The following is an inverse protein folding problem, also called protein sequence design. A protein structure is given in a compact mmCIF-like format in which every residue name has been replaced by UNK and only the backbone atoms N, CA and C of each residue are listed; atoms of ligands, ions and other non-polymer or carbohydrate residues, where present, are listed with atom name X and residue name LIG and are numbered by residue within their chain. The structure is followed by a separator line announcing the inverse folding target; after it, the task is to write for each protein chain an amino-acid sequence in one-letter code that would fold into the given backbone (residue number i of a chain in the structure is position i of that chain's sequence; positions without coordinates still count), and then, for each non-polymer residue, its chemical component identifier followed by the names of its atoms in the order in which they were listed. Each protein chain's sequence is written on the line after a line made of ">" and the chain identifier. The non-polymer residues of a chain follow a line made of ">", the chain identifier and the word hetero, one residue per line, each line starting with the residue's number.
data_IF_042036804543
#
_entry.id   IF_042036804543
#
_cell.length_a   1.000
_cell.length_b   1.000
_cell.length_c   1.000
_cell.angle_alpha   90.00
_cell.angle_beta   90.00
_cell.angle_gamma   90.00
#
_symmetry.space_group_name_H-M   'P 1'
#
loop_
_entity.id
_entity.type
_entity.pdbx_description
1 polymer ?
#
# COMPACT_ATOMS: atom_id res chain seq x y z
N UNK A 1 -4.06 13.27 -11.28
CA UNK A 1 -3.45 14.65 -11.66
C UNK A 1 -4.84 14.80 -12.92
N UNK A 2 -5.74 15.79 -12.29
CA UNK A 2 -7.14 16.03 -13.28
C UNK A 2 -7.71 15.03 -13.89
N UNK A 3 -7.69 14.50 -13.00
CA UNK A 3 -8.61 12.87 -12.65
C UNK A 3 -8.21 11.54 -13.60
N UNK A 4 -6.64 12.03 -14.37
CA UNK A 4 -5.81 10.96 -14.75
C UNK A 4 -5.21 9.98 -13.99
N UNK A 5 -5.27 8.56 -14.48
CA UNK A 5 -5.00 7.96 -13.84
C UNK A 5 -3.02 7.78 -14.46
N UNK A 6 -2.51 8.25 -13.52
CA UNK A 6 -0.95 8.30 -13.54
C UNK A 6 0.08 7.72 -13.09
N UNK A 7 -0.64 6.33 -12.17
CA UNK A 7 -0.01 5.59 -11.95
C UNK A 7 -0.26 4.32 -10.84
N UNK A 8 0.27 3.31 -10.54
CA UNK A 8 -0.94 2.56 -9.60
C UNK A 8 -0.02 1.09 -8.99
N UNK A 9 -1.06 0.39 -8.28
CA UNK A 9 -0.25 -1.07 -8.21
C UNK A 9 -1.30 -1.80 -7.52
N UNK A 10 -1.33 -3.25 -8.23
CA UNK A 10 -2.02 -4.37 -7.62
C UNK A 10 -1.54 -5.79 -6.88
N UNK A 11 -2.11 -6.82 -6.22
CA UNK A 11 -1.69 -7.79 -5.77
C UNK A 11 -3.20 -8.68 -5.31
N UNK A 12 -2.70 -9.55 -4.81
CA UNK A 12 -3.31 -10.40 -4.29
C UNK A 12 -3.06 -10.50 -2.57
N UNK A 13 -4.83 -10.73 -2.13
CA UNK A 13 -5.08 -10.62 -0.44
C UNK A 13 -5.44 -11.77 -0.14
N UNK A 14 -5.08 -12.19 0.91
CA UNK A 14 -5.49 -14.06 1.29
C UNK A 14 -5.13 -13.46 3.09
N UNK A 15 -6.13 -13.80 4.30
CA UNK A 15 -6.09 -13.43 5.37
C UNK A 15 -5.59 -11.68 5.64
N UNK A 16 -4.21 -12.16 6.44
CA UNK A 16 -3.55 -10.68 6.59
C UNK A 16 -2.47 -10.62 5.98
N UNK A 17 -2.31 -11.28 4.98
CA UNK A 17 -1.03 -11.47 3.37
C UNK A 17 -1.56 -10.54 2.16
N UNK A 18 -1.06 -9.34 2.16
CA UNK A 18 -1.10 -9.15 0.72
C UNK A 18 0.21 -9.48 -0.18
N UNK A 19 0.21 -10.09 -1.40
CA UNK A 19 1.57 -10.12 -2.31
C UNK A 19 1.14 -9.05 -3.14
N UNK A 20 2.46 -8.39 -3.08
CA UNK A 20 1.94 -6.85 -4.53
C UNK A 20 2.64 -7.89 -5.39
N UNK A 21 2.32 -7.45 -6.63
CA UNK A 21 2.34 -8.07 -8.07
C UNK A 21 3.11 -7.26 -8.63
N UNK A 22 2.89 -5.97 -9.01
CA UNK A 22 3.21 -5.15 -9.79
C UNK A 22 2.80 -3.75 -9.66
N UNK A 23 3.97 -2.89 -10.09
CA UNK A 23 3.66 -1.19 -9.94
C UNK A 23 3.95 -0.68 -10.86
N UNK A 24 3.28 0.62 -11.53
CA UNK A 24 3.34 1.61 -12.73
C UNK A 24 3.32 2.81 -12.55
N UNK A 25 3.73 3.82 -13.12
CA UNK A 25 4.19 5.15 -13.22
C UNK A 25 3.78 6.03 -14.57
N UNK A 26 3.27 6.94 -15.27
CA UNK A 26 3.17 7.33 -16.06
C UNK A 26 3.90 8.70 -16.25
N UNK A 27 5.18 9.17 -15.98
CA UNK A 27 5.57 10.15 -16.14
C UNK A 27 5.08 11.37 -17.13
N UNK A 28 4.83 10.59 -18.52
CA UNK A 28 4.30 11.90 -19.22
C UNK A 28 3.10 12.34 -18.97
N UNK A 29 2.12 12.16 -18.26
CA UNK A 29 0.74 12.07 -17.41
C UNK A 29 0.89 13.01 -16.42
N UNK A 30 2.13 13.55 -15.62
CA UNK A 30 2.81 13.72 -14.58
C UNK A 30 3.34 12.80 -13.60
N UNK A 31 2.50 11.56 -13.48
CA UNK A 31 3.05 10.48 -12.67
C UNK A 31 4.14 9.69 -12.01
N UNK A 32 5.13 11.57 -12.13
CA UNK A 32 6.45 11.24 -11.31
C UNK A 32 6.00 10.53 -9.65
N UNK A 33 6.27 9.38 -9.46
CA UNK A 33 6.56 8.85 -8.25
C UNK A 33 5.12 8.48 -7.57
N UNK A 34 4.18 8.24 -8.42
CA UNK A 34 2.97 7.87 -8.25
C UNK A 34 2.76 6.56 -7.85
N UNK A 35 3.90 5.31 -7.92
CA UNK A 35 3.71 4.18 -7.60
C UNK A 35 4.05 4.31 -6.19
N UNK A 36 5.20 5.37 -5.96
CA UNK A 36 5.49 5.49 -4.24
C UNK A 36 4.71 5.91 -3.48
N UNK A 37 3.75 6.73 -3.55
CA UNK A 37 2.91 7.54 -2.88
C UNK A 37 1.50 6.22 -2.82
N UNK A 38 1.43 5.56 -4.00
CA UNK A 38 0.39 4.62 -4.01
C UNK A 38 0.84 3.33 -3.17
N UNK A 39 2.34 2.82 -2.62
CA UNK A 39 2.57 2.04 -2.13
C UNK A 39 2.76 2.94 -0.31
N UNK A 40 2.97 4.30 -0.14
CA UNK A 40 2.89 4.76 1.19
C UNK A 40 1.54 4.50 1.61
N UNK A 41 0.04 4.91 0.75
CA UNK A 41 -0.96 4.73 1.05
C UNK A 41 -1.62 3.05 1.25
N UNK A 42 -1.32 2.24 0.48
CA UNK A 42 -1.18 1.02 0.82
C UNK A 42 -0.92 0.40 1.80
N UNK A 43 0.43 0.88 2.01
CA UNK A 43 0.89 -0.36 3.62
C UNK A 43 0.13 0.80 5.23
N UNK A 44 -0.63 2.15 4.58
CA UNK A 44 -1.29 2.83 5.65
C UNK A 44 -2.51 2.05 5.65
N UNK A 45 -3.22 1.49 4.28
CA UNK A 45 -4.45 0.87 4.14
C UNK A 45 -4.23 -1.13 5.57
N UNK A 46 -3.28 -1.36 5.09
CA UNK A 46 -2.57 -2.60 5.42
C UNK A 46 -2.52 -3.23 6.94
N UNK A 47 -1.91 -1.76 7.40
CA UNK A 47 -2.34 -1.36 8.74
C UNK A 47 -3.54 -1.10 9.78
N UNK A 48 -3.90 -0.39 8.86
CA UNK A 48 -5.08 -0.06 9.25
C UNK A 48 -5.85 -1.11 9.71
N UNK A 49 -5.92 -1.92 8.55
CA UNK A 49 -6.69 -3.44 8.35
C UNK A 49 -6.54 -4.48 9.86
N UNK A 50 -5.08 -4.40 9.95
CA UNK A 50 -4.51 -5.72 10.56
C UNK A 50 -3.60 -6.67 9.89
N UNK A 51 -3.65 -6.39 8.30
CA UNK A 51 -2.48 -7.31 7.52
C UNK A 51 -1.43 -7.13 8.56
N UNK A 52 -0.50 -8.55 8.72
CA UNK A 52 0.43 -8.70 8.87
C UNK A 52 1.68 -8.73 8.24
N UNK A 53 1.60 -9.24 6.84
CA UNK A 53 2.70 -9.40 5.59
C UNK A 53 2.21 -8.40 4.38
N UNK A 54 3.65 -7.40 3.81
CA UNK A 54 3.37 -6.71 2.83
C UNK A 54 4.27 -7.90 2.01
N UNK A 55 4.43 -8.71 1.11
CA UNK A 55 4.90 -9.26 0.17
C UNK A 55 5.33 -8.87 -1.24
N UNK A 56 6.54 -7.96 -1.36
CA UNK A 56 7.29 -7.42 -2.59
C UNK A 56 8.22 -8.43 -3.41
N UNK A 57 7.94 -9.66 -3.19
CA UNK A 57 8.21 -10.95 -4.09
C UNK A 57 10.18 -10.50 -4.27
N UNK A 58 10.66 -9.52 -4.66
CA UNK A 58 12.01 -9.14 -4.74
C UNK A 58 12.49 -7.70 -4.22
N UNK A 59 13.06 -7.61 -3.51
CA UNK A 59 13.56 -6.45 -2.63
C UNK A 59 14.84 -6.29 -3.85
N UNK A 60 14.40 -5.08 -4.58
CA UNK A 60 15.28 -3.74 -5.13
C UNK A 60 15.38 -3.01 -4.49
N UNK A 61 16.71 -2.12 -4.30
CA UNK A 61 17.58 -1.25 -3.73
C UNK A 61 16.32 0.07 -3.12
N UNK A 62 15.20 0.32 -4.04
CA UNK A 62 13.90 0.89 -4.30
C UNK A 62 13.17 0.66 -2.67
N UNK A 63 13.18 -0.11 -2.44
CA UNK A 63 12.09 -0.80 -1.08
C UNK A 63 12.93 -0.64 -0.16
N UNK A 64 13.73 -0.66 0.53
CA UNK A 64 14.76 -0.45 1.50
C UNK A 64 14.12 0.65 2.08
N UNK A 65 14.12 1.71 1.11
CA UNK A 65 13.76 3.52 1.73
C UNK A 65 12.30 3.66 2.32
N UNK A 66 11.72 2.65 1.61
CA UNK A 66 10.27 2.16 1.94
C UNK A 66 10.30 1.48 3.46
N UNK A 67 11.17 0.89 3.74
CA UNK A 67 11.32 -0.63 5.36
C UNK A 67 10.98 -1.43 4.67
N UNK A 68 11.58 -2.18 3.26
CA UNK A 68 11.23 -3.20 2.80
C UNK A 68 12.44 -3.73 3.42
N UNK A 69 12.46 -5.25 3.73
CA UNK A 69 13.54 -6.00 4.34
C UNK A 69 13.55 -6.90 3.77
N UNK A 70 14.93 -7.78 3.26
CA UNK A 70 15.02 -8.95 2.76
C UNK A 70 14.95 -10.16 4.49
N UNK A 71 14.01 -11.30 4.25
CA UNK A 71 14.07 -11.59 5.57
C UNK A 71 14.53 -13.56 5.23
N UNK A 72 14.92 -14.27 5.80
CA UNK A 72 15.40 -15.71 5.46
C UNK A 72 14.09 -16.42 5.54
N UNK A 73 14.00 -17.24 3.87
CA UNK A 73 13.05 -17.98 3.72
C UNK A 73 12.00 -18.58 4.56
N UNK A 74 12.62 -19.18 5.59
CA UNK A 74 12.63 -19.64 6.76
C UNK A 74 11.48 -18.66 7.59
N UNK A 75 11.65 -18.32 7.69
CA UNK A 75 11.46 -16.44 8.68
C UNK A 75 10.14 -15.96 7.50
N UNK A 76 10.09 -15.57 5.91
CA UNK A 76 8.92 -15.51 5.73
C UNK A 76 7.99 -16.50 5.70
N UNK A 77 8.12 -17.56 5.47
CA UNK A 77 7.17 -18.95 5.53
C UNK A 77 6.30 -18.59 6.66
N UNK A 78 7.29 -18.79 7.72
CA UNK A 78 6.20 -18.57 9.25
C UNK A 78 5.52 -17.59 9.39
N UNK A 79 5.97 -16.35 8.70
CA UNK A 79 5.24 -15.26 8.46
C UNK A 79 3.67 -15.31 7.79
N UNK A 80 4.23 -15.88 6.44
CA UNK A 80 3.21 -16.36 5.14
C UNK A 80 2.18 -17.16 6.31
N UNK A 81 2.50 -17.97 7.23
CA UNK A 81 1.06 -19.21 7.30
C UNK A 81 0.58 -18.92 8.39
N UNK A 82 1.04 -17.26 9.36
CA UNK A 82 0.25 -17.11 10.33
C UNK A 82 -0.98 -15.77 9.82
N UNK A 83 -0.25 -15.25 8.93
CA UNK A 83 -0.84 -14.20 8.25
C UNK A 83 -2.15 -15.05 7.67
N UNK A 84 -2.08 -15.66 7.08
CA UNK A 84 -3.10 -16.36 5.90
C UNK A 84 -4.07 -17.17 6.77
N UNK A 85 -3.73 -17.61 7.92
CA UNK A 85 -4.91 -18.11 9.08
C UNK A 85 -5.27 -17.12 10.00
N UNK A 86 -5.04 -15.73 9.72
CA UNK A 86 -5.33 -14.59 10.50
C UNK A 86 -6.86 -13.77 9.23
N UNK A 87 -8.00 -13.88 10.02
CA UNK A 87 -9.02 -13.31 9.12
C UNK A 87 -9.17 -11.76 9.23
N UNK A 88 -8.77 -11.16 8.51
CA UNK A 88 -9.02 -9.21 8.00
C UNK A 88 -9.39 -9.33 7.13
N UNK A 89 -10.58 -7.81 6.69
CA UNK A 89 -11.33 -7.64 5.91
C UNK A 89 -10.42 -6.17 5.13
N UNK A 90 -10.49 -6.49 3.41
CA UNK A 90 -10.26 -5.12 2.92
C UNK A 90 -10.50 -4.50 2.86
N UNK A 91 -11.97 -4.72 2.93
CA UNK A 91 -13.28 -3.42 3.16
C UNK A 91 -14.02 -3.52 1.33
N UNK A 92 -15.02 -2.89 1.93
CA UNK A 92 -16.09 -1.99 0.38
C UNK A 92 -15.20 -1.21 -0.28
N UNK A 93 -14.73 -1.62 -1.80
CA UNK A 93 -14.28 -0.55 -2.41
C UNK A 93 -15.42 0.40 -2.75
N UNK A 94 -15.32 2.29 -2.44
CA UNK A 94 -16.49 2.61 -3.22
C UNK A 94 -15.80 3.29 -4.29
N UNK A 95 -15.79 3.27 -5.72
CA UNK A 95 -15.56 3.58 -6.48
C UNK A 95 -15.45 5.31 -6.78
N UNK A 96 -16.53 6.04 -6.02
CA UNK A 96 -16.54 7.15 -5.71
C UNK A 96 -15.51 7.99 -5.45
N UNK A 97 -14.94 7.36 -4.22
CA UNK A 97 -13.79 7.78 -3.26
C UNK A 97 -12.66 7.69 -3.69
N UNK A 98 -12.94 6.17 -4.36
CA UNK A 98 -10.96 5.54 -4.76
C UNK A 98 -10.80 6.98 -5.98
N UNK A 99 -11.43 7.57 -6.62
CA UNK A 99 -11.37 8.62 -7.59
C UNK A 99 -11.17 10.39 -7.28
N UNK A 100 -11.56 10.05 -5.46
CA UNK A 100 -11.74 11.79 -5.26
C UNK A 100 -10.56 12.23 -4.71
N UNK A 101 -9.75 13.28 -5.66
CA UNK A 101 -8.39 14.09 -5.34
C UNK A 101 -8.32 13.97 -3.52
N UNK A 102 -6.82 13.67 -3.56
CA UNK A 102 -6.27 13.50 -1.73
C UNK A 102 -6.42 14.78 -1.25
N UNK A 103 -7.76 15.18 -1.18
CA UNK A 103 -7.81 17.12 0.32
C UNK A 103 -7.01 15.94 1.14
N UNK A 104 -6.33 16.98 1.57
CA UNK A 104 -5.95 16.86 3.10
C UNK A 104 -7.09 17.18 3.98
N UNK A 105 -7.04 15.95 5.28
CA UNK A 105 -8.22 16.34 6.08
C UNK A 105 -8.05 17.45 6.83
N UNK A 106 -9.09 18.12 7.31
CA UNK A 106 -8.99 19.68 7.63
C UNK A 106 -8.66 19.62 9.31
N UNK A 107 -7.08 20.05 9.58
CA UNK A 107 -6.34 19.75 10.60
C UNK A 107 -7.54 20.23 11.75
N UNK A 108 -8.29 19.63 12.66
CA UNK A 108 -8.69 19.98 13.82
C UNK A 108 -7.88 21.01 14.66
N UNK A 109 -8.29 22.84 14.25
CA UNK A 109 -7.50 23.74 14.96
C UNK A 109 -6.53 23.44 15.78
N UNK A 110 -5.32 24.27 15.84
CA UNK A 110 -5.02 25.36 16.72
C UNK A 110 -5.59 25.84 17.68
N UNK A 111 -6.04 25.56 18.56
CA UNK A 111 -5.92 26.72 19.82
C UNK A 111 -5.31 26.90 20.10
N UNK A 112 -5.09 28.51 19.71
CA UNK A 112 -4.87 29.67 20.52
C UNK A 112 -4.86 29.50 22.15
N UNK A 113 -4.01 29.96 22.44
CA UNK A 113 -3.60 30.73 23.86
C UNK A 113 -2.31 30.98 24.24
#
# INVERSE_FOLDING_TARGET
>A
LDGRLVGGLYGVSHGALFAGESMFMRAELGGTDASKVCLVHLVAHLRHRGYMVLDTQMCHPHLEQFGGVEVPRRTYLTQVERAVACLVTWGTFDPARAIQRNQPEPHSGQREA
#
